data_IF_072551262196
#
_entry.id   IF_072551262196
#
_cell.length_a   1.000
_cell.length_b   1.000
_cell.length_c   1.000
_cell.angle_alpha   90.00
_cell.angle_beta   90.00
_cell.angle_gamma   90.00
#
_symmetry.space_group_name_H-M   'P 1'
#
loop_
_entity.id
_entity.type
_entity.pdbx_description
1 polymer ?
#
# COMPACT_ATOMS: atom_id res chain seq x y z
N UNK A 1 -20.62 20.74 27.60
CA UNK A 1 -19.76 20.38 26.46
C UNK A 1 -18.39 20.27 27.03
N UNK A 2 -17.61 20.19 28.27
CA UNK A 2 -16.62 19.58 28.41
C UNK A 2 -15.53 18.84 29.12
N UNK A 3 -16.64 17.92 29.97
CA UNK A 3 -15.95 16.19 30.76
C UNK A 3 -15.69 15.87 28.85
N UNK A 4 -17.21 15.41 28.22
CA UNK A 4 -16.46 14.31 27.23
C UNK A 4 -15.65 14.16 26.25
N UNK A 5 -15.47 15.68 26.31
CA UNK A 5 -13.71 15.90 25.00
C UNK A 5 -12.66 15.58 25.99
N UNK A 6 -12.74 15.96 27.06
CA UNK A 6 -11.73 15.33 28.29
C UNK A 6 -11.23 14.00 28.15
N UNK A 7 -12.44 13.21 28.16
CA UNK A 7 -12.43 11.79 28.30
C UNK A 7 -11.97 11.02 26.76
N UNK A 8 -12.18 12.20 26.05
CA UNK A 8 -11.66 11.24 24.76
C UNK A 8 -9.94 11.54 24.74
N UNK A 9 -10.19 12.73 24.86
CA UNK A 9 -8.27 13.08 24.65
C UNK A 9 -7.43 12.40 25.51
N UNK A 10 -8.06 11.93 26.38
CA UNK A 10 -7.54 10.84 27.53
C UNK A 10 -7.20 9.43 26.87
N UNK A 11 -8.37 9.20 26.42
CA UNK A 11 -8.32 8.00 25.79
C UNK A 11 -7.38 7.73 24.70
N UNK A 12 -7.23 8.97 23.87
CA UNK A 12 -6.73 8.98 22.39
C UNK A 12 -5.25 8.74 22.95
N UNK A 13 -4.32 9.72 24.21
CA UNK A 13 -3.22 9.51 24.95
C UNK A 13 -3.07 8.15 25.62
N UNK A 14 -3.98 7.26 26.43
CA UNK A 14 -3.78 6.25 26.62
C UNK A 14 -3.56 5.28 25.73
N UNK A 15 -4.50 5.30 24.75
CA UNK A 15 -4.24 4.33 23.62
C UNK A 15 -3.21 4.42 22.81
N UNK A 16 -2.60 5.94 22.73
CA UNK A 16 -1.64 5.78 21.84
C UNK A 16 -0.11 4.80 22.55
N UNK A 17 0.10 5.92 24.42
CA UNK A 17 1.09 5.06 25.03
C UNK A 17 1.19 3.10 24.79
N UNK A 18 -0.02 3.10 24.97
CA UNK A 18 -0.54 1.09 25.01
C UNK A 18 0.05 0.94 23.28
N UNK A 19 -0.11 1.25 22.47
CA UNK A 19 0.19 0.78 21.03
C UNK A 19 1.64 0.99 21.14
N UNK A 20 2.10 2.00 21.35
CA UNK A 20 3.43 2.17 21.26
C UNK A 20 4.20 1.06 21.83
N UNK A 21 3.75 0.78 23.09
CA UNK A 21 4.53 -0.47 24.08
C UNK A 21 3.80 -1.81 23.55
N UNK A 22 2.38 -2.17 23.02
CA UNK A 22 2.25 -3.43 22.59
C UNK A 22 1.41 -2.97 20.90
N UNK A 23 1.90 -2.86 20.19
CA UNK A 23 1.42 -2.94 18.94
C UNK A 23 0.23 -3.82 18.63
N UNK A 24 0.35 -5.27 19.04
CA UNK A 24 -0.74 -6.14 18.88
C UNK A 24 -2.05 -5.80 19.70
N UNK A 25 -2.14 -4.70 20.91
CA UNK A 25 -3.24 -4.70 21.45
C UNK A 25 -4.74 -4.24 20.52
N UNK A 26 -5.00 -5.71 20.19
CA UNK A 26 -6.66 -4.98 19.52
C UNK A 26 -7.21 -4.00 20.36
N UNK A 27 -7.56 -4.24 21.36
CA UNK A 27 -8.45 -3.47 22.33
C UNK A 27 -8.72 -1.70 22.36
N UNK A 28 -6.92 -1.62 22.22
CA UNK A 28 -6.87 0.05 22.09
C UNK A 28 -7.09 0.09 20.57
N UNK A 29 -6.49 -0.27 19.39
CA UNK A 29 -7.03 -0.59 18.24
C UNK A 29 -8.53 0.26 18.10
N UNK A 30 -9.64 -0.66 18.59
CA UNK A 30 -11.09 -0.72 18.54
C UNK A 30 -11.50 0.31 19.01
N UNK A 31 -10.78 0.84 20.30
CA UNK A 31 -11.29 2.40 21.14
C UNK A 31 -10.79 3.04 20.16
N UNK A 32 -9.44 3.25 19.66
CA UNK A 32 -9.19 4.61 18.15
C UNK A 32 -10.01 4.22 17.32
N UNK A 33 -10.74 3.24 16.79
CA UNK A 33 -11.97 3.06 15.40
C UNK A 33 -12.99 3.62 16.40
N UNK A 34 -13.52 3.74 17.00
CA UNK A 34 -14.66 4.49 18.10
C UNK A 34 -14.43 5.75 18.11
N UNK A 35 -13.27 6.15 18.40
CA UNK A 35 -12.80 8.16 18.21
C UNK A 35 -13.15 8.30 17.48
N UNK A 36 -12.54 7.74 15.99
CA UNK A 36 -12.90 8.18 14.16
C UNK A 36 -14.12 8.02 14.29
N UNK A 37 -14.61 6.82 14.75
CA UNK A 37 -16.27 6.95 14.13
C UNK A 37 -17.39 8.19 15.17
N UNK A 38 -16.76 8.54 15.99
CA UNK A 38 -17.69 10.00 16.79
C UNK A 38 -16.68 11.10 16.31
N UNK A 39 -15.69 11.22 15.32
CA UNK A 39 -15.21 12.25 14.91
C UNK A 39 -14.03 13.01 15.89
N UNK A 40 -14.14 12.57 17.13
CA UNK A 40 -12.92 12.50 18.30
C UNK A 40 -11.32 12.81 17.70
N UNK A 41 -11.21 11.58 16.93
CA UNK A 41 -9.69 11.36 16.28
C UNK A 41 -10.03 11.50 14.63
N UNK A 42 -8.85 12.52 14.62
CA UNK A 42 -8.76 12.61 12.78
C UNK A 42 -8.14 11.11 12.06
N UNK A 43 -8.22 10.58 11.21
CA UNK A 43 -8.32 9.63 10.45
C UNK A 43 -7.06 9.87 9.33
N UNK A 44 -6.67 10.81 9.45
CA UNK A 44 -5.43 11.02 8.71
C UNK A 44 -4.47 11.39 9.72
N UNK A 45 -4.28 12.21 11.22
CA UNK A 45 -3.43 11.46 12.34
C UNK A 45 -3.59 10.46 12.53
N UNK A 46 -3.91 9.25 12.03
CA UNK A 46 -4.48 7.94 12.61
C UNK A 46 -3.14 7.28 11.40
N UNK A 47 -3.41 7.76 10.61
CA UNK A 47 -2.49 7.25 9.23
C UNK A 47 -1.40 7.61 9.36
N UNK A 48 -1.24 8.92 10.26
CA UNK A 48 0.37 9.23 10.55
C UNK A 48 0.94 8.40 11.94
N UNK A 49 0.06 8.17 12.71
CA UNK A 49 0.42 6.87 13.73
C UNK A 49 0.89 5.69 12.99
N UNK A 50 0.13 4.81 12.24
CA UNK A 50 0.11 3.82 12.16
C UNK A 50 1.18 3.84 11.00
N UNK A 51 1.55 4.81 10.32
CA UNK A 51 3.05 4.49 9.48
C UNK A 51 4.15 5.00 10.58
N UNK A 52 3.97 5.54 11.59
CA UNK A 52 5.38 5.70 12.55
C UNK A 52 5.08 4.36 13.41
N UNK A 53 4.66 3.50 13.67
CA UNK A 53 4.43 2.30 14.93
C UNK A 53 5.48 1.85 13.53
N UNK A 54 5.07 1.80 11.93
CA UNK A 54 5.53 0.65 11.30
C UNK A 54 6.58 1.14 10.55
N UNK A 55 6.92 2.18 10.34
CA UNK A 55 8.54 2.37 10.26
C UNK A 55 9.70 2.65 11.54
N UNK A 56 9.13 3.19 12.67
CA UNK A 56 9.60 2.87 14.33
C UNK A 56 10.18 2.11 14.76
N UNK A 57 9.80 0.50 14.04
CA UNK A 57 9.91 -0.87 14.80
C UNK A 57 9.63 -2.05 14.11
N UNK A 58 10.39 -3.11 13.71
CA UNK A 58 10.27 -3.62 12.65
C UNK A 58 9.48 -4.78 13.88
N UNK A 59 8.99 -4.98 15.38
CA UNK A 59 8.60 -5.67 16.10
C UNK A 59 6.93 -4.78 15.83
N UNK A 60 7.04 -3.54 15.42
CA UNK A 60 5.35 -3.27 15.24
C UNK A 60 5.33 -3.51 13.61
N UNK A 61 6.04 -3.40 12.96
CA UNK A 61 5.90 -4.29 10.94
C UNK A 61 5.32 -5.37 10.59
N UNK A 62 5.90 -6.39 12.19
CA UNK A 62 5.67 -7.37 11.69
C UNK A 62 3.93 -7.80 12.77
N UNK A 63 3.48 -6.88 12.85
CA UNK A 63 2.06 -6.97 13.40
C UNK A 63 0.81 -7.13 12.39
N UNK A 64 0.31 -8.14 11.69
CA UNK A 64 -0.67 -8.39 10.99
C UNK A 64 -1.82 -7.24 11.33
N UNK A 65 -2.45 -7.03 12.63
CA UNK A 65 -3.49 -6.03 12.93
C UNK A 65 -2.91 -4.50 12.50
N UNK A 66 -1.66 -3.81 12.55
CA UNK A 66 -1.89 -2.98 12.26
C UNK A 66 -1.84 -2.63 10.95
N UNK A 67 -1.60 -3.48 10.15
CA UNK A 67 -1.84 -3.31 8.51
C UNK A 67 -3.46 -3.11 8.36
N UNK A 68 -4.17 -4.23 9.19
CA UNK A 68 -5.59 -4.42 8.68
C UNK A 68 -6.14 -3.00 8.83
N UNK A 69 -5.83 -2.28 10.64
CA UNK A 69 -6.37 -0.87 10.74
C UNK A 69 -5.79 0.13 9.89
N UNK A 70 -4.70 -0.11 9.16
CA UNK A 70 -4.36 0.84 8.25
C UNK A 70 -5.37 0.92 7.08
N UNK A 71 -5.94 -0.42 6.33
CA UNK A 71 -6.70 -0.77 5.36
C UNK A 71 -7.60 -0.43 5.66
N UNK A 72 -8.45 -0.41 6.68
CA UNK A 72 -9.68 -0.19 7.75
C UNK A 72 -9.68 1.76 7.52
N UNK A 73 -8.66 2.24 7.75
CA UNK A 73 -8.51 3.72 8.05
C UNK A 73 -8.67 4.20 6.31
N UNK A 74 -8.48 3.53 5.53
CA UNK A 74 -7.97 3.79 3.84
C UNK A 74 -9.91 3.69 3.44
N UNK A 75 -10.44 2.79 3.79
CA UNK A 75 -12.02 2.70 3.31
C UNK A 75 -12.77 4.03 3.73
N UNK A 76 -12.28 4.06 5.15
CA UNK A 76 -12.93 4.61 5.56
C UNK A 76 -12.80 6.68 5.04
N UNK A 77 -11.69 6.89 4.73
CA UNK A 77 -11.19 8.25 4.43
C UNK A 77 -11.47 8.23 2.75
N UNK A 78 -11.75 7.21 2.05
CA UNK A 78 -11.81 7.41 0.92
C UNK A 78 -12.83 6.57 0.11
N UNK A 79 -13.48 6.38 0.63
CA UNK A 79 -14.72 5.85 0.29
C UNK A 79 -14.25 4.63 -0.59
N UNK A 80 -15.89 3.76 -0.78
CA UNK A 80 -15.54 2.56 -2.11
C UNK A 80 -15.67 2.79 -3.71
N UNK A 81 -14.66 2.22 -4.27
CA UNK A 81 -14.88 2.10 -5.64
C UNK A 81 -16.78 1.72 -6.26
N UNK A 82 -17.06 0.87 -5.67
CA UNK A 82 -17.95 0.29 -5.71
C UNK A 82 -19.52 1.48 -5.83
N UNK A 83 -19.23 2.94 -5.77
CA UNK A 83 -20.12 3.92 -6.26
C UNK A 83 -20.44 4.14 -7.97
N UNK A 84 -19.09 3.72 -8.34
CA UNK A 84 -19.06 3.83 -9.81
C UNK A 84 -18.42 3.05 -10.30
N UNK A 85 -18.45 1.43 -10.32
CA UNK A 85 -18.02 0.31 -10.66
C UNK A 85 -19.24 -0.08 -11.34
N UNK A 86 -20.61 -0.52 -10.85
CA UNK A 86 -21.69 -1.37 -11.13
C UNK A 86 -21.81 -1.16 -12.87
N UNK A 87 -21.48 -0.11 -13.55
CA UNK A 87 -21.87 -0.14 -14.67
C UNK A 87 -20.72 -0.49 -15.92
N UNK A 88 -19.78 -0.86 -15.32
CA UNK A 88 -18.28 -1.15 -15.97
C UNK A 88 -17.84 -2.39 -15.98
N UNK A 89 -18.28 -3.34 -14.51
CA UNK A 89 -18.18 -4.67 -13.77
C UNK A 89 -18.20 -5.70 -14.47
N UNK A 90 -18.92 -6.00 -15.84
CA UNK A 90 -19.00 -6.57 -16.67
C UNK A 90 -17.93 -7.48 -17.74
N UNK A 91 -17.37 -6.25 -17.59
CA UNK A 91 -15.92 -6.60 -18.75
C UNK A 91 -14.71 -6.79 -18.36
N UNK A 92 -14.54 -6.17 -16.84
CA UNK A 92 -13.10 -6.64 -15.69
C UNK A 92 -12.86 -7.83 -15.23
N UNK A 93 -12.09 -8.33 -16.03
CA UNK A 93 -11.71 -9.88 -15.56
C UNK A 93 -10.65 -9.31 -14.47
N UNK A 94 -10.81 -9.31 -13.14
CA UNK A 94 -9.94 -8.91 -11.90
C UNK A 94 -9.31 -9.99 -11.61
N UNK A 95 -8.13 -10.02 -12.51
CA UNK A 95 -7.31 -11.07 -12.55
C UNK A 95 -5.99 -10.75 -11.45
N UNK A 96 -6.43 -10.30 -10.55
CA UNK A 96 -5.49 -9.58 -9.39
C UNK A 96 -5.74 -10.99 -8.38
N UNK A 97 -5.46 -10.58 -7.26
CA UNK A 97 -5.59 -11.24 -6.16
C UNK A 97 -7.01 -11.36 -5.25
N UNK A 98 -7.40 -10.12 -5.59
CA UNK A 98 -9.14 -9.97 -4.66
C UNK A 98 -10.06 -10.05 -5.29
N UNK A 99 -10.91 -11.06 -5.19
CA UNK A 99 -11.96 -11.23 -5.70
C UNK A 99 -13.07 -9.84 -6.16
N UNK A 100 -13.85 -10.06 -7.08
CA UNK A 100 -14.68 -9.29 -7.41
C UNK A 100 -15.43 -8.30 -6.30
N UNK A 101 -15.96 -9.05 -5.50
CA UNK A 101 -16.16 -8.39 -4.54
C UNK A 101 -15.80 -7.67 -3.52
N UNK A 102 -14.59 -8.36 -3.34
CA UNK A 102 -13.39 -7.26 -2.12
C UNK A 102 -12.94 -6.51 -3.19
N UNK A 103 -12.84 -6.43 -4.69
CA UNK A 103 -12.22 -4.85 -5.37
C UNK A 103 -13.56 -3.81 -5.51
N UNK A 104 -14.56 -4.16 -5.27
CA UNK A 104 -15.76 -3.30 -5.28
C UNK A 104 -15.88 -2.57 -3.89
N UNK A 105 -15.39 -3.35 -2.57
CA UNK A 105 -15.30 -2.41 -1.46
C UNK A 105 -13.66 -1.51 -1.34
N UNK A 106 -12.48 -1.87 -2.57
CA UNK A 106 -11.67 -1.07 -2.21
C UNK A 106 -11.92 0.45 -2.12
N UNK A 107 -10.53 1.45 -1.39
CA UNK A 107 -10.87 2.47 -1.27
C UNK A 107 -10.32 3.36 -2.72
N UNK A 108 -10.93 4.35 -3.14
CA UNK A 108 -10.20 5.39 -3.93
C UNK A 108 -9.15 6.18 -3.70
N UNK A 109 -8.26 5.67 -2.90
CA UNK A 109 -6.61 6.28 -3.21
C UNK A 109 -6.18 7.07 -4.04
N UNK A 110 -5.81 8.41 -4.08
CA UNK A 110 -4.95 8.85 -4.82
C UNK A 110 -3.55 8.11 -5.62
N UNK A 111 -3.17 8.99 -6.72
CA UNK A 111 -1.86 7.78 -6.77
C UNK A 111 -0.46 8.51 -6.09
N UNK A 112 -0.56 9.79 -5.52
CA UNK A 112 0.40 9.85 -4.22
C UNK A 112 0.13 8.65 -3.62
N UNK A 113 -1.18 8.64 -2.88
CA UNK A 113 -1.10 7.76 -1.64
C UNK A 113 -0.82 6.47 -1.97
N UNK A 114 -1.33 6.07 -2.96
CA UNK A 114 -0.37 4.69 -3.48
C UNK A 114 1.28 4.57 -3.64
N UNK A 115 1.60 5.67 -4.13
CA UNK A 115 2.80 5.62 -3.95
C UNK A 115 4.04 5.91 -2.10
N UNK A 116 2.94 6.27 -1.95
CA UNK A 116 3.57 6.68 -0.89
C UNK A 116 3.59 5.15 -0.02
N UNK A 117 2.15 4.36 0.14
CA UNK A 117 2.16 3.09 0.70
C UNK A 117 3.50 2.27 0.33
N UNK A 118 3.56 2.01 -0.75
CA UNK A 118 4.81 1.20 -1.21
C UNK A 118 6.14 1.46 -0.86
N UNK A 119 6.52 2.80 -0.29
CA UNK A 119 7.26 3.63 0.66
C UNK A 119 7.63 3.06 1.68
N UNK A 120 5.93 2.61 2.15
CA UNK A 120 6.00 2.41 3.67
C UNK A 120 6.26 0.75 3.67
N UNK A 121 5.62 0.09 2.59
CA UNK A 121 6.18 -1.26 2.25
C UNK A 121 7.51 -1.64 2.58
N UNK A 122 8.35 -0.94 1.69
CA UNK A 122 9.50 -1.20 0.98
C UNK A 122 10.05 -0.95 2.57
N UNK A 123 10.18 0.34 3.27
CA UNK A 123 10.95 -0.03 4.65
C UNK A 123 10.35 -0.84 5.75
N UNK A 124 9.19 -1.42 5.31
CA UNK A 124 8.84 -2.24 6.72
C UNK A 124 9.65 -3.74 5.93
N UNK A 125 9.78 -4.04 4.90
CA UNK A 125 10.99 -5.06 4.17
C UNK A 125 12.39 -5.15 4.16
N UNK A 126 12.88 -4.15 4.34
CA UNK A 126 14.02 -3.56 4.55
C UNK A 126 14.24 -4.10 6.30
N UNK A 127 13.08 -3.68 6.92
CA UNK A 127 13.26 -3.27 8.74
C UNK A 127 13.32 -4.39 9.09
N UNK A 128 12.46 -5.36 8.29
CA UNK A 128 12.51 -6.90 9.03
C UNK A 128 12.34 -7.73 7.50
N UNK A 129 13.53 -8.54 7.23
CA UNK A 129 13.36 -8.94 5.85
C UNK A 129 12.22 -10.35 5.99
N UNK A 130 11.57 -10.56 5.09
CA UNK A 130 10.83 -11.51 4.97
C UNK A 130 9.10 -11.14 5.51
N UNK A 131 8.89 -9.91 5.60
CA UNK A 131 8.09 -9.10 6.03
C UNK A 131 6.48 -9.96 5.76
N UNK A 132 5.92 -10.85 5.65
CA UNK A 132 4.93 -11.23 5.29
C UNK A 132 3.63 -10.12 4.85
N UNK A 133 3.69 -9.65 6.26
CA UNK A 133 2.33 -8.85 6.14
C UNK A 133 2.78 -7.54 5.39
N UNK A 134 4.02 -7.06 5.14
CA UNK A 134 4.25 -5.81 4.68
C UNK A 134 3.73 -6.56 2.92
N UNK A 135 4.31 -7.52 2.41
CA UNK A 135 3.77 -8.11 1.12
C UNK A 135 2.55 -8.26 0.54
N UNK A 136 1.73 -9.04 2.28
CA UNK A 136 0.42 -8.95 2.10
C UNK A 136 -0.35 -7.93 1.60
N UNK A 137 0.05 -6.36 2.42
CA UNK A 137 -0.44 -5.18 2.40
C UNK A 137 -0.33 -4.51 0.62
N UNK A 138 1.60 -5.05 0.25
CA UNK A 138 1.50 -5.03 -0.86
C UNK A 138 0.80 -5.54 -2.35
N UNK A 139 0.28 -6.82 -2.44
CA UNK A 139 -0.63 -6.71 -2.67
C UNK A 139 -1.95 -6.42 -2.75
N UNK A 140 -2.86 -5.88 -1.16
CA UNK A 140 -3.97 -5.27 -1.10
C UNK A 140 -3.52 -3.88 -2.10
N UNK A 141 -2.57 -2.69 -2.49
CA UNK A 141 -2.35 -1.63 -2.78
C UNK A 141 -2.02 -1.91 -3.91
N UNK A 142 -1.18 -2.60 -4.69
CA UNK A 142 -1.95 -3.13 -5.89
C UNK A 142 -3.11 -3.33 -6.67
N UNK A 143 -4.00 -4.15 -6.21
CA UNK A 143 -4.79 -4.67 -6.50
C UNK A 143 -5.74 -3.41 -6.65
N UNK A 144 -5.84 -2.65 -5.13
CA UNK A 144 -6.30 -1.27 -5.46
C UNK A 144 -5.73 -0.18 -6.90
N UNK A 145 -4.57 -0.02 -7.08
CA UNK A 145 -3.84 0.62 -7.61
C UNK A 145 -4.44 0.44 -9.30
N UNK A 146 -4.18 -1.41 -9.39
CA UNK A 146 -4.97 -1.87 -10.78
C UNK A 146 -6.20 -2.00 -10.75
N UNK A 147 -7.06 -1.57 -10.02
CA UNK A 147 -8.49 -1.59 -10.18
C UNK A 147 -9.03 0.24 -10.27
N UNK A 148 -8.20 1.02 -10.23
CA UNK A 148 -8.29 2.82 -9.85
C UNK A 148 -7.74 3.02 -11.56
N UNK A 149 -6.50 2.01 -11.67
CA UNK A 149 -6.47 2.31 -13.49
C UNK A 149 -7.14 1.45 -14.48
N UNK A 150 -7.72 0.53 -14.29
CA UNK A 150 -9.14 -0.25 -15.08
C UNK A 150 -10.16 1.28 -15.23
N UNK A 151 -10.43 1.59 -14.01
CA UNK A 151 -11.65 2.29 -13.96
C UNK A 151 -11.91 3.95 -14.20
N UNK A 152 -10.53 4.62 -13.98
CA UNK A 152 -10.70 5.75 -13.89
C UNK A 152 -9.37 6.55 -15.11
N UNK A 153 -10.26 6.37 -16.27
CA UNK A 153 -9.80 6.96 -17.53
C UNK A 153 -9.03 8.51 -17.26
N UNK A 154 -9.49 9.69 -17.11
CA UNK A 154 -8.77 10.55 -16.53
C UNK A 154 -7.49 10.80 -15.27
N UNK A 155 -7.36 9.58 -15.01
CA UNK A 155 -6.05 9.15 -13.85
C UNK A 155 -5.32 7.97 -14.27
N UNK A 156 -5.76 7.42 -15.45
CA UNK A 156 -5.39 6.09 -15.54
C UNK A 156 -3.90 6.02 -16.07
N UNK A 157 -3.34 6.69 -16.25
CA UNK A 157 -1.98 7.25 -16.86
C UNK A 157 -1.15 7.21 -15.58
N UNK A 158 -1.50 8.05 -14.80
CA UNK A 158 -0.92 8.13 -13.48
C UNK A 158 -0.64 6.59 -11.96
N UNK A 159 -2.02 5.98 -12.63
CA UNK A 159 -2.31 4.89 -11.37
C UNK A 159 -1.01 3.79 -12.47
N UNK A 160 -0.80 3.74 -13.61
CA UNK A 160 -0.37 2.67 -14.52
C UNK A 160 1.26 3.16 -14.33
N UNK A 161 1.62 4.75 -14.60
CA UNK A 161 3.23 4.96 -14.04
C UNK A 161 3.19 4.43 -12.51
N UNK A 162 2.67 4.55 -11.70
CA UNK A 162 2.71 4.04 -10.47
C UNK A 162 3.13 2.59 -10.42
N UNK A 163 2.54 1.89 -11.51
CA UNK A 163 2.61 0.09 -11.11
C UNK A 163 3.99 0.08 -11.93
N UNK A 164 4.55 0.99 -12.79
CA UNK A 164 5.50 0.62 -13.70
C UNK A 164 6.82 1.13 -12.88
N UNK A 165 6.45 2.15 -12.00
CA UNK A 165 7.80 2.34 -11.14
C UNK A 165 7.89 1.91 -9.66
N UNK A 166 6.97 1.04 -9.40
CA UNK A 166 7.12 -0.15 -8.87
C UNK A 166 8.05 -1.32 -8.97
N UNK A 167 7.44 -1.83 -10.27
CA UNK A 167 8.03 -3.08 -10.89
C UNK A 167 9.61 -2.17 -10.80
N UNK A 168 9.78 -1.54 -11.65
CA UNK A 168 11.46 -0.75 -11.76
C UNK A 168 12.10 -0.77 -9.99
N UNK A 169 11.75 -0.76 -9.14
CA UNK A 169 11.72 -0.39 -7.74
C UNK A 169 11.92 -1.99 -7.57
N UNK A 170 11.07 -2.55 -7.49
CA UNK A 170 11.31 -4.27 -7.06
C UNK A 170 12.24 -4.98 -7.58
N UNK A 171 12.46 -4.53 -9.14
CA UNK A 171 14.11 -4.99 -9.89
C UNK A 171 14.80 -4.95 -9.15
N UNK A 172 14.83 -3.19 -8.90
CA UNK A 172 16.55 -2.75 -8.04
C UNK A 172 16.40 -3.58 -7.06
N UNK A 173 15.34 -3.68 -6.07
CA UNK A 173 15.16 -4.89 -4.64
C UNK A 173 15.86 -6.12 -4.61
N UNK A 174 15.25 -6.58 -6.13
CA UNK A 174 15.72 -8.20 -6.54
C UNK A 174 17.27 -8.24 -6.45
N UNK A 175 18.17 -7.34 -7.56
CA UNK A 175 19.63 -7.05 -7.51
C UNK A 175 20.00 -7.03 -7.17
N UNK A 176 19.94 -6.29 -5.79
CA UNK A 176 20.45 -5.85 -4.21
C UNK A 176 19.96 -7.22 -3.10
N UNK A 177 19.16 -7.98 -2.93
CA UNK A 177 18.55 -9.02 -2.21
C UNK A 177 18.37 -10.02 -2.52
N UNK A 178 18.89 -11.04 -3.41
CA UNK A 178 18.84 -12.12 -4.36
C UNK A 178 18.72 -13.58 -3.73
N UNK A 179 18.59 -12.96 -2.12
CA UNK A 179 17.80 -14.46 -1.23
C UNK A 179 16.49 -14.36 -1.18
N UNK A 180 15.81 -13.20 -1.71
CA UNK A 180 14.36 -12.43 -1.03
C UNK A 180 13.48 -13.03 -2.67
N UNK A 181 13.19 -14.59 -2.11
CA UNK A 181 12.38 -15.19 -3.03
C UNK A 181 10.98 -14.69 -2.78
N UNK A 182 10.17 -13.70 -1.87
CA UNK A 182 8.93 -13.39 -1.97
C UNK A 182 9.11 -11.87 -2.71
N UNK A 183 9.94 -11.67 -2.94
CA UNK A 183 10.30 -9.84 -4.10
C UNK A 183 10.46 -10.31 -5.49
N UNK A 184 11.23 -11.65 -6.18
CA UNK A 184 10.73 -12.24 -7.10
C UNK A 184 9.09 -12.35 -7.23
N UNK A 185 8.53 -13.57 -6.59
CA UNK A 185 7.08 -13.98 -6.35
C UNK A 185 6.30 -12.45 -7.37
N UNK A 186 6.68 -10.86 -6.13
CA UNK A 186 6.16 -10.19 -6.37
C UNK A 186 5.99 -9.42 -7.93
N UNK A 187 7.44 -9.60 -8.30
CA UNK A 187 7.51 -8.63 -9.17
C UNK A 187 7.22 -10.04 -10.51
N UNK A 188 7.23 -11.36 -10.50
CA UNK A 188 6.76 -11.97 -11.29
C UNK A 188 4.98 -11.81 -11.39
N UNK A 189 4.95 -11.63 -10.23
CA UNK A 189 3.06 -11.47 -10.83
C UNK A 189 2.44 -9.70 -10.92
N UNK A 190 3.32 -8.63 -10.69
CA UNK A 190 3.47 -7.41 -11.16
C UNK A 190 3.30 -7.36 -12.79
N UNK A 191 4.65 -8.05 -13.15
CA UNK A 191 4.39 -8.46 -14.52
C UNK A 191 3.24 -8.69 -15.45
N UNK A 192 2.61 -9.81 -15.24
CA UNK A 192 1.49 -10.59 -15.53
C UNK A 192 0.15 -9.34 -15.30
N UNK A 193 0.42 -8.53 -14.34
CA UNK A 193 -0.65 -7.32 -14.40
C UNK A 193 -0.32 -6.55 -15.85
N UNK A 194 0.90 -5.84 -15.49
CA UNK A 194 1.26 -5.22 -16.74
C UNK A 194 0.80 -5.59 -18.13
N UNK A 195 0.97 -7.38 -18.37
CA UNK A 195 0.61 -7.69 -19.75
C UNK A 195 -1.15 -7.97 -19.79
N UNK A 196 -1.53 -7.98 -18.92
CA UNK A 196 -3.09 -7.58 -19.06
C UNK A 196 -3.65 -6.03 -19.12
N UNK A 197 -3.02 -5.30 -19.01
CA UNK A 197 -3.06 -3.94 -19.00
C UNK A 197 -3.34 -3.06 -20.14
N UNK A 198 -1.87 -4.04 -20.57
CA UNK A 198 -1.04 -3.59 -22.11
C UNK A 198 -1.58 -4.51 -23.19
N UNK A 199 -2.60 -5.12 -23.19
CA UNK A 199 -2.87 -6.01 -24.12
C UNK A 199 -3.22 -5.47 -25.71
N UNK A 200 -1.84 -5.72 -26.32
CA UNK A 200 -1.43 -5.18 -27.96
C UNK A 200 -0.62 -4.47 -27.93
N UNK A 201 0.72 -4.00 -26.89
CA UNK A 201 1.74 -3.48 -27.32
C UNK A 201 3.10 -4.28 -26.70
N UNK A 202 3.88 -4.18 -27.91
CA UNK A 202 5.39 -5.54 -27.15
C UNK A 202 5.84 -5.44 -26.25
N UNK A 203 5.76 -6.04 -25.17
CA UNK A 203 6.26 -6.40 -23.81
C UNK A 203 7.50 -5.86 -24.16
N UNK A 204 8.49 -5.73 -25.13
CA UNK A 204 9.75 -5.38 -25.30
C UNK A 204 9.82 -3.84 -25.15
N UNK A 205 8.90 -2.64 -24.93
CA UNK A 205 9.26 -1.73 -25.17
C UNK A 205 9.05 -0.70 -23.10
N UNK A 206 8.29 -1.68 -22.31
CA UNK A 206 8.49 -1.60 -21.37
C UNK A 206 9.65 -2.67 -20.48
N UNK A 207 9.67 -3.17 -21.28
CA UNK A 207 10.98 -3.63 -20.08
C UNK A 207 12.25 -2.79 -20.17
N UNK A 208 12.27 -2.09 -20.96
CA UNK A 208 13.14 -1.01 -21.11
C UNK A 208 13.05 -0.03 -20.28
N UNK A 209 11.70 0.24 -19.56
CA UNK A 209 11.22 0.77 -18.76
C UNK A 209 11.66 0.47 -17.07
N UNK A 210 11.59 -0.65 -16.92
CA UNK A 210 11.91 -1.44 -15.76
C UNK A 210 13.52 -1.96 -16.12
N UNK A 211 14.12 -1.73 -17.01
CA UNK A 211 15.63 -2.02 -16.80
C UNK A 211 16.44 -0.93 -15.94
N UNK A 212 17.33 -1.49 -15.34
CA UNK A 212 17.96 -0.05 -14.38
C UNK A 212 18.70 0.35 -15.19
N UNK A 213 18.10 2.20 -14.97
CA UNK A 213 18.76 3.22 -15.69
C UNK A 213 20.45 3.07 -15.37
N UNK A 214 21.41 2.82 -16.03
CA UNK A 214 22.59 2.79 -15.82
C UNK A 214 23.34 3.19 -14.96
N UNK A 215 23.58 2.67 -13.44
CA UNK A 215 24.40 3.49 -12.75
C UNK A 215 26.08 3.06 -13.23
N UNK A 216 26.49 3.52 -14.69
CA UNK A 216 27.45 3.92 -15.32
C UNK A 216 27.99 4.96 -15.24
N UNK A 217 28.39 6.32 -14.16
CA UNK A 217 28.86 7.17 -14.33
C UNK A 217 30.63 7.31 -13.35
N UNK A 218 30.84 5.93 -13.79
CA UNK A 218 32.02 5.50 -13.71
C UNK A 218 32.99 5.86 -15.08
N UNK A 219 33.46 6.78 -15.36
CA UNK A 219 34.91 7.43 -16.62
C UNK A 219 35.62 6.86 -15.29
N UNK A 220 36.30 6.06 -15.46
CA UNK A 220 37.54 5.74 -14.88
C UNK A 220 38.73 6.35 -16.11
N UNK A 221 39.04 7.02 -16.34
CA UNK A 221 40.00 7.39 -16.97
C UNK A 221 40.95 7.83 -16.40
N UNK A 222 42.33 7.13 -16.19
CA UNK A 222 43.16 7.38 -15.53
C UNK A 222 44.68 6.43 -16.51
N UNK A 223 46.02 6.43 -16.46
CA UNK A 223 46.22 7.21 -17.73
C UNK A 223 47.04 6.56 -18.78
#
# INVERSE_FOLDING_TARGET
MSRHADDAETVEACTTVILIANPAHNTALNHRKRLMERGSLSSGKELLFMELLIRGSGDCAKQSIIWHHRQWIFKRLCGDIGGSAKERQTEIEIDGWASVEEASSFPKLSPHAIEHEFGIIRHAVESYPRNYHAWSHWHYIMDVNYTLACLYDGYSGQYIDSIVKEGSQLRLWIDTHVSDYSAIHQFCSLIRLLNKLFRGVALDHWLHYIRPMNLCGCTCESP
#
